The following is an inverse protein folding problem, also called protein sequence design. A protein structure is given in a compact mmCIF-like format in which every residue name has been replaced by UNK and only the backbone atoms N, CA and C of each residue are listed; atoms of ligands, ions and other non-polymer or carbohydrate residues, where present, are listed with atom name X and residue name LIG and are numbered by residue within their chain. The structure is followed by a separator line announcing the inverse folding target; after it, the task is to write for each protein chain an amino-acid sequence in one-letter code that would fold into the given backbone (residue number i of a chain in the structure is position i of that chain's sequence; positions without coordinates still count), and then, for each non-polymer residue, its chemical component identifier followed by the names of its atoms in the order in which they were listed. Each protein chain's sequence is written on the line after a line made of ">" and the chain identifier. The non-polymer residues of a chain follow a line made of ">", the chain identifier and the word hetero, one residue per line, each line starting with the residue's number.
data_IF_926838244593
#
_entry.id   IF_926838244593
#
_cell.length_a   1.000
_cell.length_b   1.000
_cell.length_c   1.000
_cell.angle_alpha   90.00
_cell.angle_beta   90.00
_cell.angle_gamma   90.00
#
_symmetry.space_group_name_H-M   'P 1'
#
loop_
_entity.id
_entity.type
_entity.pdbx_description
1 polymer ?
#
# COMPACT_ATOMS: atom_id res chain seq x y z
N UNK A 1 12.05 15.68 55.62
CA UNK A 1 12.93 17.10 55.23
C UNK A 1 14.54 16.25 55.19
N UNK A 2 14.46 16.32 53.61
CA UNK A 2 15.76 16.29 52.80
C UNK A 2 15.68 17.68 51.54
N UNK A 3 16.51 17.94 51.98
CA UNK A 3 16.82 19.63 50.93
C UNK A 3 16.76 19.08 49.43
N UNK A 4 16.08 19.88 48.68
CA UNK A 4 16.15 19.99 47.30
C UNK A 4 17.10 21.13 46.88
N UNK A 5 18.18 20.99 46.86
CA UNK A 5 19.65 21.94 46.07
C UNK A 5 19.31 21.91 44.93
N UNK A 6 18.34 22.97 44.70
CA UNK A 6 18.13 23.25 43.02
C UNK A 6 19.35 23.80 42.81
N UNK A 7 20.19 23.48 41.63
CA UNK A 7 21.04 24.12 41.36
C UNK A 7 20.95 24.54 40.42
N UNK A 8 20.96 25.96 40.29
CA UNK A 8 20.07 27.29 39.22
C UNK A 8 21.85 27.05 38.46
N UNK A 9 22.30 25.97 37.58
CA UNK A 9 23.19 26.70 36.77
C UNK A 9 22.54 27.54 35.23
N UNK A 10 22.90 28.27 34.74
CA UNK A 10 22.54 29.07 33.60
C UNK A 10 23.17 28.71 32.69
N UNK A 11 22.58 27.37 32.33
CA UNK A 11 23.34 27.23 30.82
C UNK A 11 23.17 27.63 29.36
N UNK A 12 24.20 28.99 29.51
CA UNK A 12 24.42 29.11 28.12
C UNK A 12 24.36 28.26 26.97
N UNK A 13 23.43 27.98 25.72
CA UNK A 13 23.25 27.60 24.95
C UNK A 13 24.54 28.38 24.27
N UNK A 14 25.91 27.51 24.14
CA UNK A 14 26.69 27.88 22.85
C UNK A 14 25.94 27.86 21.30
N UNK A 15 26.88 28.44 20.60
CA UNK A 15 26.59 28.69 19.07
C UNK A 15 26.32 27.09 18.26
N UNK A 16 25.43 27.34 17.41
CA UNK A 16 24.43 26.05 16.63
C UNK A 16 25.80 25.42 15.81
N UNK A 17 25.89 23.67 16.26
CA UNK A 17 26.63 23.34 15.61
C UNK A 17 25.71 22.75 14.10
N UNK A 18 26.44 23.57 13.06
CA UNK A 18 25.32 22.68 11.85
C UNK A 18 26.71 21.92 11.51
N UNK A 19 26.42 20.31 12.42
CA UNK A 19 26.90 19.43 11.89
C UNK A 19 25.81 18.19 11.52
N UNK A 20 24.90 18.94 10.76
CA UNK A 20 23.93 17.83 9.58
C UNK A 20 24.66 16.62 9.41
N UNK A 21 24.36 15.46 9.99
CA UNK A 21 24.40 13.44 9.07
C UNK A 21 23.97 14.29 7.83
N UNK A 22 24.23 13.97 6.78
CA UNK A 22 23.44 13.85 5.77
C UNK A 22 22.59 12.65 5.30
N UNK A 23 21.52 13.72 5.00
CA UNK A 23 19.98 12.81 5.12
C UNK A 23 20.26 11.97 6.26
N UNK A 24 19.77 12.83 7.80
CA UNK A 24 19.31 12.17 8.78
C UNK A 24 18.08 11.24 8.41
N UNK A 25 17.73 10.23 9.42
CA UNK A 25 17.00 8.88 9.20
C UNK A 25 16.84 8.21 10.14
N UNK A 26 17.02 9.09 11.50
CA UNK A 26 16.09 9.13 12.73
C UNK A 26 15.62 10.30 12.49
N UNK A 27 13.54 9.82 13.43
CA UNK A 27 12.93 11.05 14.07
C UNK A 27 12.18 10.78 14.71
N UNK A 28 11.17 12.11 15.75
CA UNK A 28 10.53 11.43 16.40
C UNK A 28 11.24 12.09 17.93
N UNK A 29 10.45 11.88 19.00
CA UNK A 29 10.83 12.60 20.01
C UNK A 29 10.87 11.41 21.21
N UNK A 30 11.98 11.37 22.18
CA UNK A 30 12.50 11.18 23.33
C UNK A 30 12.18 12.12 24.50
N UNK A 31 12.04 11.75 25.58
CA UNK A 31 11.75 12.59 26.62
C UNK A 31 12.20 11.64 27.83
N UNK A 32 12.96 12.52 28.83
CA UNK A 32 13.67 12.52 30.47
C UNK A 32 13.36 13.40 31.16
N UNK A 33 12.92 13.25 32.19
CA UNK A 33 12.54 14.30 33.24
C UNK A 33 13.36 15.74 33.40
N UNK A 34 14.50 15.19 33.46
CA UNK A 34 15.59 16.64 33.45
C UNK A 34 16.14 17.29 31.75
N UNK A 35 15.84 16.33 31.04
CA UNK A 35 16.54 16.66 29.15
C UNK A 35 15.10 17.42 28.80
N UNK A 36 14.36 17.23 29.51
CA UNK A 36 12.68 17.62 28.71
C UNK A 36 12.48 16.75 27.09
N UNK A 37 11.45 17.37 26.58
CA UNK A 37 11.89 16.56 24.91
C UNK A 37 12.98 16.65 24.08
N UNK A 38 13.42 15.57 23.46
CA UNK A 38 14.23 16.34 22.83
C UNK A 38 14.02 15.28 21.23
N UNK A 39 14.31 16.35 20.33
CA UNK A 39 14.32 16.32 18.85
C UNK A 39 14.99 15.30 18.17
N UNK A 40 14.73 14.32 17.38
CA UNK A 40 15.82 13.96 16.48
C UNK A 40 15.76 14.36 15.00
N UNK A 41 14.89 15.19 14.43
CA UNK A 41 15.36 15.62 13.32
C UNK A 41 14.43 17.01 13.02
N UNK A 42 15.09 18.10 12.27
CA UNK A 42 14.63 19.73 12.08
C UNK A 42 13.10 19.13 11.91
N UNK A 43 13.01 17.90 10.89
CA UNK A 43 11.82 17.81 10.23
C UNK A 43 10.60 17.73 11.91
N UNK A 44 10.72 17.14 12.71
CA UNK A 44 10.15 16.83 13.83
C UNK A 44 9.51 18.23 14.48
N UNK A 45 10.25 18.94 13.84
CA UNK A 45 9.76 20.59 13.76
C UNK A 45 8.86 21.22 12.73
N UNK A 46 8.74 20.60 12.09
CA UNK A 46 8.06 21.31 10.65
C UNK A 46 6.75 20.09 10.14
N UNK A 47 5.46 20.11 11.32
CA UNK A 47 4.74 19.13 10.65
C UNK A 47 3.90 19.27 9.68
N UNK A 48 3.73 20.52 9.39
CA UNK A 48 2.94 20.89 8.28
C UNK A 48 4.03 21.19 6.80
N UNK A 49 5.59 20.91 6.69
CA UNK A 49 6.50 20.80 5.52
C UNK A 49 6.52 22.03 4.87
N UNK A 50 6.34 23.08 5.54
CA UNK A 50 6.36 24.83 4.86
C UNK A 50 7.76 25.48 4.93
N UNK A 51 8.71 24.24 5.47
CA UNK A 51 10.26 24.69 5.87
C UNK A 51 10.49 26.13 7.19
N UNK A 52 8.93 26.30 7.45
CA UNK A 52 9.24 27.30 8.58
C UNK A 52 8.94 26.75 10.14
N UNK A 53 9.38 27.34 11.10
CA UNK A 53 9.19 26.74 12.86
C UNK A 53 8.17 27.90 12.85
N UNK A 54 6.81 27.08 13.07
CA UNK A 54 5.63 27.75 13.50
C UNK A 54 6.01 27.82 14.71
N UNK A 55 6.23 27.50 16.01
CA UNK A 55 6.37 27.04 17.55
C UNK A 55 5.86 25.99 17.89
N UNK A 56 5.50 25.22 17.14
CA UNK A 56 5.11 24.17 17.64
C UNK A 56 6.09 22.81 16.94
N UNK A 57 5.36 21.22 17.09
CA UNK A 57 5.76 20.96 18.82
C UNK A 57 7.02 21.81 19.94
N UNK A 58 6.29 21.88 21.00
CA UNK A 58 7.00 22.04 22.09
C UNK A 58 8.32 21.26 21.88
N UNK A 59 9.88 21.06 22.59
CA UNK A 59 10.50 20.79 22.24
C UNK A 59 11.75 20.72 21.38
N UNK A 60 11.55 21.92 20.57
CA UNK A 60 12.18 22.16 19.33
C UNK A 60 13.26 23.46 19.97
N UNK A 61 14.37 23.45 18.63
CA UNK A 61 15.30 24.44 19.22
C UNK A 61 14.61 25.79 18.61
N UNK A 62 14.96 26.98 19.27
CA UNK A 62 14.36 28.29 19.01
C UNK A 62 15.06 28.68 18.27
N UNK A 63 14.36 29.01 16.88
CA UNK A 63 15.25 29.55 15.64
C UNK A 63 14.30 30.56 15.84
N UNK A 64 15.18 31.87 15.41
CA UNK A 64 14.62 32.90 15.41
C UNK A 64 13.55 32.57 14.09
N UNK A 65 12.52 33.02 13.41
CA UNK A 65 11.75 32.70 12.33
C UNK A 65 12.80 33.47 11.42
N UNK A 66 12.80 33.21 10.25
CA UNK A 66 11.95 32.46 9.44
C UNK A 66 12.37 30.51 8.87
N UNK A 67 13.25 30.32 9.34
CA UNK A 67 13.47 28.75 8.86
C UNK A 67 14.11 27.91 10.05
N UNK A 68 13.89 26.73 9.98
CA UNK A 68 14.34 25.37 10.66
C UNK A 68 15.40 25.20 10.47
N UNK A 69 16.64 25.15 11.90
CA UNK A 69 18.17 25.03 11.58
C UNK A 69 17.77 23.49 10.79
N UNK A 70 18.76 23.19 10.16
CA UNK A 70 18.68 21.56 9.41
C UNK A 70 19.88 20.84 10.78
N UNK A 71 19.05 19.84 11.42
CA UNK A 71 19.75 19.44 12.12
C UNK A 71 19.19 17.57 12.23
N UNK A 72 20.04 16.61 12.09
CA UNK A 72 19.01 15.16 12.65
C UNK A 72 20.35 13.93 13.30
N UNK A 73 19.74 13.03 13.40
CA UNK A 73 20.81 11.74 13.66
C UNK A 73 20.60 10.99 12.87
N UNK A 74 21.46 10.36 12.12
CA UNK A 74 21.68 9.25 11.18
C UNK A 74 22.00 7.91 11.60
N UNK A 75 21.52 6.60 11.89
CA UNK A 75 22.14 5.69 11.32
C UNK A 75 22.76 4.79 9.84
N UNK A 76 23.41 4.64 9.66
CA UNK A 76 24.29 3.92 8.37
C UNK A 76 23.91 2.23 8.95
N UNK A 77 22.92 2.20 7.78
CA UNK A 77 22.10 0.69 7.72
C UNK A 77 23.08 -0.64 6.98
N UNK A 78 25.23 -0.20 6.86
CA UNK A 78 25.76 -1.24 6.47
C UNK A 78 26.31 -1.29 8.19
N UNK A 79 27.07 -0.52 8.87
CA UNK A 79 27.59 -0.28 10.23
C UNK A 79 26.97 -0.34 11.45
N UNK A 80 25.55 0.07 10.93
CA UNK A 80 24.88 0.56 12.50
C UNK A 80 25.72 2.08 13.16
N UNK A 81 27.06 2.66 12.41
CA UNK A 81 27.34 3.77 13.09
C UNK A 81 26.40 5.00 13.28
N UNK A 82 25.98 5.54 14.59
CA UNK A 82 25.31 6.44 14.63
C UNK A 82 26.13 8.36 14.13
N UNK A 83 26.06 8.81 13.69
CA UNK A 83 26.14 10.26 13.62
C UNK A 83 25.12 11.64 13.57
N UNK A 84 25.52 12.30 13.56
CA UNK A 84 24.76 13.76 14.10
C UNK A 84 23.99 14.17 15.21
N UNK A 85 23.05 15.06 15.01
CA UNK A 85 22.80 15.33 16.40
C UNK A 85 21.21 15.50 16.69
N UNK A 86 20.82 15.42 17.87
CA UNK A 86 19.76 15.56 18.29
C UNK A 86 19.22 17.17 19.11
N UNK A 87 18.16 17.49 19.33
CA UNK A 87 18.01 19.09 20.43
C UNK A 87 17.14 18.32 21.42
N UNK A 88 17.67 19.06 22.78
CA UNK A 88 17.29 18.77 23.65
C UNK A 88 16.57 20.12 24.35
N UNK A 89 15.61 20.92 24.86
CA UNK A 89 15.14 21.78 25.29
C UNK A 89 15.71 22.16 26.53
N UNK A 90 15.89 21.17 27.65
CA UNK A 90 16.47 21.27 28.70
C UNK A 90 18.34 21.25 28.72
N UNK A 91 18.51 20.46 27.52
CA UNK A 91 20.16 20.16 27.96
C UNK A 91 20.57 20.61 27.10
N UNK A 92 20.09 21.35 25.42
CA UNK A 92 20.50 21.42 24.22
C UNK A 92 20.81 20.45 23.75
N UNK A 93 22.50 20.74 22.67
CA UNK A 93 22.71 19.72 21.36
C UNK A 93 23.40 18.50 21.85
N UNK A 94 22.90 17.43 21.49
CA UNK A 94 23.34 15.93 21.79
C UNK A 94 24.23 15.70 20.53
N UNK A 95 25.09 15.02 20.90
CA UNK A 95 26.13 14.68 19.48
C UNK A 95 26.02 12.83 19.85
N UNK A 96 25.54 12.21 18.80
CA UNK A 96 25.34 10.96 19.07
C UNK A 96 26.79 10.26 17.56
N UNK A 97 27.36 10.85 17.08
CA UNK A 97 28.75 10.24 16.41
C UNK A 97 29.79 10.83 17.31
N UNK A 98 30.22 11.10 18.50
CA UNK A 98 31.49 11.24 19.75
C UNK A 98 32.49 10.59 19.19
N UNK A 99 33.90 11.26 18.74
CA UNK A 99 34.78 10.57 18.18
C UNK A 99 36.05 9.80 19.70
N UNK A 100 36.02 10.42 20.62
CA UNK A 100 36.37 10.07 21.72
C UNK A 100 36.48 10.55 23.12
N UNK A 101 37.06 10.39 24.06
CA UNK A 101 36.58 10.84 25.23
C UNK A 101 35.78 9.82 26.32
N UNK A 102 35.38 8.46 25.84
CA UNK A 102 34.21 7.87 26.25
C UNK A 102 34.85 7.65 27.85
N UNK A 103 33.52 7.48 28.91
CA UNK A 103 34.11 7.50 30.50
C UNK A 103 34.37 5.64 30.47
N UNK A 104 33.82 4.98 30.12
CA UNK A 104 33.94 3.60 30.22
C UNK A 104 33.51 2.82 28.98
N UNK A 105 33.57 1.42 29.33
CA UNK A 105 33.40 0.25 28.40
C UNK A 105 31.77 0.57 28.27
N UNK A 106 31.38 0.62 26.81
CA UNK A 106 32.07 0.25 25.58
C UNK A 106 32.52 1.54 25.14
N UNK A 107 33.92 1.73 24.33
CA UNK A 107 34.52 2.76 24.19
C UNK A 107 34.43 3.44 22.72
N UNK A 108 32.99 3.48 22.50
CA UNK A 108 32.66 4.06 21.71
C UNK A 108 31.48 5.03 20.83
N UNK A 109 30.83 5.20 20.27
CA UNK A 109 29.88 5.90 19.96
C UNK A 109 28.32 5.53 20.17
N UNK A 110 27.13 5.93 19.64
CA UNK A 110 25.99 5.42 19.86
C UNK A 110 25.77 4.00 18.43
N UNK A 111 26.11 2.70 18.59
CA UNK A 111 26.27 1.44 17.75
C UNK A 111 24.99 0.56 17.55
N UNK A 112 24.39 0.66 16.59
CA UNK A 112 23.24 -0.42 16.54
C UNK A 112 23.96 -1.59 16.12
N UNK A 113 23.43 -2.35 16.54
CA UNK A 113 23.69 -4.05 16.42
C UNK A 113 22.71 -4.79 15.44
N UNK A 114 22.62 -4.77 13.94
CA UNK A 114 22.27 -5.21 12.89
C UNK A 114 21.50 -6.41 13.12
N UNK A 115 22.07 -7.42 14.11
CA UNK A 115 21.79 -8.85 14.22
C UNK A 115 21.01 -8.90 15.56
N UNK A 116 21.65 -8.25 16.10
CA UNK A 116 20.63 -8.24 17.81
C UNK A 116 19.50 -7.26 18.11
N UNK A 117 19.30 -6.15 17.23
CA UNK A 117 18.81 -5.09 17.33
C UNK A 117 18.93 -3.82 18.75
N UNK A 118 20.37 -4.27 19.34
CA UNK A 118 20.56 -3.37 20.34
C UNK A 118 21.35 -2.06 19.93
N UNK A 119 21.62 -0.91 20.76
CA UNK A 119 22.15 0.03 20.71
C UNK A 119 23.05 0.18 21.98
N UNK A 120 24.11 0.10 21.72
CA UNK A 120 25.40 0.33 22.65
C UNK A 120 26.18 1.47 22.02
N UNK A 121 27.44 1.63 23.11
CA UNK A 121 28.07 3.13 23.09
C UNK A 121 27.48 4.28 23.67
N UNK A 122 28.13 5.52 23.26
CA UNK A 122 27.81 6.67 23.90
C UNK A 122 27.64 7.75 23.25
N UNK A 123 26.29 8.64 23.37
CA UNK A 123 26.16 9.43 23.14
C UNK A 123 26.56 10.80 23.81
N UNK A 124 26.51 12.26 23.28
CA UNK A 124 27.66 13.31 24.53
C UNK A 124 26.94 14.52 24.09
N UNK A 125 25.95 14.73 25.42
CA UNK A 125 25.28 16.19 25.89
C UNK A 125 26.50 17.42 26.11
N UNK A 126 26.37 18.29 24.87
CA UNK A 126 27.25 19.07 24.74
C UNK A 126 28.06 19.90 25.78
N UNK A 127 26.36 20.59 26.50
CA UNK A 127 26.30 21.58 27.03
C UNK A 127 26.90 21.29 28.60
N UNK A 128 27.09 20.35 29.02
CA UNK A 128 27.56 19.31 30.27
C UNK A 128 29.09 19.04 29.97
N UNK A 129 29.71 18.95 29.08
CA UNK A 129 31.13 19.32 28.93
C UNK A 129 31.74 17.49 29.50
N UNK A 130 32.59 17.29 30.16
CA UNK A 130 32.89 16.17 30.78
C UNK A 130 31.79 15.33 31.53
N UNK A 131 31.09 15.60 31.89
CA UNK A 131 29.63 15.14 32.18
C UNK A 131 28.54 14.84 31.32
N UNK A 132 28.79 15.32 30.11
CA UNK A 132 27.68 15.05 29.48
C UNK A 132 27.26 13.96 28.96
N UNK A 133 28.08 12.63 29.40
CA UNK A 133 27.61 11.11 28.78
C UNK A 133 26.62 10.48 28.46
N UNK A 134 25.80 10.63 27.64
CA UNK A 134 24.55 9.72 27.85
C UNK A 134 24.34 8.22 27.22
N UNK A 135 24.78 6.83 28.06
CA UNK A 135 24.95 5.66 27.69
C UNK A 135 23.65 5.44 27.14
N UNK A 136 24.20 4.76 26.35
CA UNK A 136 22.63 3.89 25.36
C UNK A 136 22.29 2.15 25.88
N UNK A 137 23.46 1.88 26.76
CA UNK A 137 22.90 0.57 27.57
C UNK A 137 23.71 -0.10 28.15
N UNK A 138 23.78 -0.67 29.25
CA UNK A 138 24.51 -1.86 29.61
C UNK A 138 23.55 -2.62 30.59
N UNK A 139 23.90 -3.82 29.84
CA UNK A 139 23.69 -5.21 30.59
C UNK A 139 24.61 -5.99 32.04
N UNK A 140 25.80 -5.00 32.05
CA UNK A 140 26.56 -5.36 32.97
C UNK A 140 25.70 -4.82 34.74
N UNK A 141 24.47 -3.70 34.34
CA UNK A 141 24.02 -3.71 35.42
C UNK A 141 23.36 -4.32 36.08
N UNK A 142 22.71 -4.99 36.88
CA UNK A 142 21.47 -5.66 37.12
C UNK A 142 20.37 -4.97 37.18
N UNK A 143 20.17 -3.95 37.72
CA UNK A 143 18.97 -3.14 37.81
C UNK A 143 18.36 -2.28 35.96
N UNK A 144 19.95 -2.44 35.05
CA UNK A 144 19.32 -1.80 33.58
C UNK A 144 19.35 -3.15 32.51
N UNK A 145 19.27 -4.18 33.56
CA UNK A 145 20.07 -5.11 32.32
C UNK A 145 18.41 -5.61 31.91
N UNK A 146 18.32 -5.59 30.31
CA UNK A 146 17.45 -5.85 28.87
C UNK A 146 16.37 -4.25 29.03
N UNK A 147 17.02 -3.66 29.42
CA UNK A 147 16.00 -2.43 29.31
C UNK A 147 16.90 -1.33 28.88
N UNK A 148 18.38 -1.22 28.30
CA UNK A 148 18.64 -0.24 27.15
C UNK A 148 17.94 -0.26 26.28
N UNK A 149 18.57 0.93 25.10
CA UNK A 149 18.28 0.99 23.38
C UNK A 149 17.90 -0.47 22.98
N UNK A 150 16.93 -0.25 22.16
CA UNK A 150 16.80 -1.68 20.98
C UNK A 150 16.00 -1.10 20.04
N UNK A 151 16.44 -1.58 18.61
CA UNK A 151 15.91 -0.62 17.84
C UNK A 151 14.89 -2.15 16.89
N UNK A 152 13.86 -2.11 16.59
CA UNK A 152 13.02 -3.50 16.48
C UNK A 152 13.42 -3.46 14.84
N UNK A 153 13.32 -4.59 14.57
CA UNK A 153 13.90 -5.01 13.11
C UNK A 153 12.54 -4.71 12.12
N UNK A 154 11.16 -5.52 12.94
CA UNK A 154 9.93 -4.88 12.01
C UNK A 154 9.47 -3.26 12.30
N UNK A 155 9.40 -2.77 13.09
CA UNK A 155 8.73 -1.48 13.13
C UNK A 155 10.27 -0.54 12.91
N UNK A 156 11.58 -0.61 13.16
CA UNK A 156 12.09 0.37 13.53
C UNK A 156 12.00 1.24 14.49
N UNK A 157 11.07 1.26 15.44
CA UNK A 157 10.77 1.89 16.44
C UNK A 157 11.98 1.97 17.76
N UNK A 158 12.54 2.47 17.93
CA UNK A 158 13.56 2.19 19.09
C UNK A 158 12.12 2.19 20.75
N UNK A 159 13.29 1.74 21.41
CA UNK A 159 12.20 1.11 22.93
C UNK A 159 13.38 1.03 24.11
N UNK A 160 13.17 1.08 25.32
CA UNK A 160 13.84 1.09 26.71
C UNK A 160 14.76 2.82 26.60
N UNK A 161 15.99 2.76 27.57
CA UNK A 161 15.95 3.55 28.66
C UNK A 161 17.75 3.86 28.29
N UNK A 162 18.27 5.22 28.26
CA UNK A 162 19.48 6.13 28.00
C UNK A 162 19.54 6.43 29.62
N UNK A 163 21.06 6.48 29.68
CA UNK A 163 21.17 6.88 30.78
C UNK A 163 22.39 8.12 31.23
N UNK A 164 22.15 9.02 31.85
CA UNK A 164 23.32 10.13 32.27
C UNK A 164 23.64 10.21 33.53
N UNK A 165 24.53 10.08 34.08
CA UNK A 165 24.63 9.63 35.57
C UNK A 165 26.32 9.90 35.74
N UNK A 166 26.53 10.40 36.60
CA UNK A 166 27.95 10.31 36.95
C UNK A 166 28.42 9.75 38.42
N UNK A 167 30.00 9.50 38.82
CA UNK A 167 30.40 8.48 39.79
C UNK A 167 30.15 9.50 41.27
N UNK A 168 30.02 10.79 40.56
CA UNK A 168 28.99 11.65 42.36
C UNK A 168 27.81 11.67 42.23
N UNK A 169 27.02 10.71 41.76
CA UNK A 169 25.43 10.77 41.59
C UNK A 169 24.87 12.25 40.73
N UNK A 170 25.71 12.98 40.37
CA UNK A 170 25.22 14.33 39.23
C UNK A 170 24.49 13.54 38.12
N UNK A 171 24.06 14.36 37.00
CA UNK A 171 23.46 13.86 35.96
C UNK A 171 22.14 14.65 35.98
N UNK A 172 22.05 14.15 34.38
CA UNK A 172 19.93 14.50 33.93
C UNK A 172 19.44 13.29 34.14
N UNK A 173 20.20 11.93 34.10
CA UNK A 173 19.26 10.92 34.55
C UNK A 173 18.51 10.11 33.30
N UNK A 174 17.56 9.66 33.67
CA UNK A 174 16.97 8.59 32.64
C UNK A 174 16.30 9.15 31.42
N UNK A 175 16.12 8.92 30.19
CA UNK A 175 15.81 9.14 28.56
C UNK A 175 14.99 7.77 28.15
N UNK A 176 13.49 7.99 27.78
CA UNK A 176 13.10 7.15 27.29
C UNK A 176 12.88 7.46 25.70
N UNK A 177 12.98 6.54 25.09
CA UNK A 177 12.68 6.31 23.54
C UNK A 177 11.75 5.92 23.48
N UNK A 178 9.95 5.56 23.94
CA UNK A 178 9.40 5.37 23.31
C UNK A 178 8.70 5.57 24.64
N UNK A 179 7.37 6.13 24.26
CA UNK A 179 6.42 6.20 25.74
C UNK A 179 5.35 4.84 26.02
N UNK A 180 5.98 4.01 25.18
CA UNK A 180 4.98 2.27 25.73
C UNK A 180 6.39 1.76 26.52
N UNK A 181 7.67 2.17 27.09
CA UNK A 181 8.25 1.95 27.88
C UNK A 181 7.63 1.91 28.89
N UNK A 182 8.39 0.55 30.28
CA UNK A 182 7.79 0.15 31.44
C UNK A 182 8.08 1.61 31.85
N UNK A 183 7.74 2.29 32.76
CA UNK A 183 7.78 3.71 33.25
C UNK A 183 7.97 4.99 32.22
N UNK A 184 7.99 4.86 31.36
CA UNK A 184 7.49 6.35 30.39
C UNK A 184 6.70 7.37 30.65
N UNK A 185 5.62 7.49 31.71
CA UNK A 185 4.62 8.12 31.80
C UNK A 185 3.06 7.55 30.77
N UNK A 186 3.79 7.29 29.52
CA UNK A 186 3.04 7.09 28.06
C UNK A 186 2.98 8.61 27.33
N UNK A 187 1.68 8.37 26.40
CA UNK A 187 1.96 9.69 25.72
C UNK A 187 2.41 9.77 24.42
N UNK A 188 2.06 10.34 23.29
CA UNK A 188 1.80 10.12 22.03
C UNK A 188 3.59 10.15 21.01
N UNK A 189 4.53 10.04 21.92
CA UNK A 189 5.71 9.76 21.35
C UNK A 189 6.91 8.84 21.44
N UNK A 190 7.29 8.76 20.35
CA UNK A 190 8.56 7.58 20.05
C UNK A 190 9.89 8.16 19.24
N UNK A 191 10.87 7.62 19.14
CA UNK A 191 11.99 7.79 18.42
C UNK A 191 11.77 6.31 17.48
N UNK A 192 12.07 6.56 15.91
CA UNK A 192 11.73 6.13 14.43
C UNK A 192 13.18 6.07 13.79
N UNK A 193 13.85 4.96 13.42
CA UNK A 193 14.75 4.90 12.55
C UNK A 193 14.04 4.35 11.22
N UNK A 194 13.84 5.39 10.40
CA UNK A 194 12.89 5.26 9.01
C UNK A 194 13.94 4.54 7.84
N UNK A 195 14.64 4.75 7.97
CA UNK A 195 16.09 3.99 6.93
C UNK A 195 16.98 3.36 7.33
N UNK A 196 16.57 2.52 8.38
CA UNK A 196 17.35 0.87 8.55
C UNK A 196 16.66 0.07 8.13
N UNK A 197 15.68 0.66 7.18
CA UNK A 197 14.63 -0.71 6.31
C UNK A 197 15.02 -1.00 5.50
N UNK A 198 14.82 -1.96 4.42
CA UNK A 198 15.02 -2.06 3.29
C UNK A 198 14.05 -1.17 2.47
N UNK A 199 14.47 -0.72 1.29
CA UNK A 199 13.84 0.31 0.60
C UNK A 199 12.90 -1.11 -0.42
N UNK A 200 11.37 -1.19 -0.46
CA UNK A 200 10.67 -1.82 -1.11
C UNK A 200 11.19 -1.77 -2.33
N UNK A 201 10.99 -2.59 -3.34
CA UNK A 201 11.48 -3.02 -4.72
C UNK A 201 10.29 -3.21 -5.25
N UNK A 202 9.44 -2.55 -6.35
CA UNK A 202 8.50 -3.11 -7.47
C UNK A 202 9.23 -3.77 -8.58
N UNK A 203 8.64 -5.20 -8.69
CA UNK A 203 9.12 -5.70 -9.63
C UNK A 203 8.39 -5.29 -10.96
N UNK A 204 8.86 -4.45 -11.60
CA UNK A 204 8.42 -3.99 -13.00
C UNK A 204 8.22 -5.22 -14.05
N UNK A 205 8.51 -6.03 -14.04
CA UNK A 205 8.67 -7.54 -14.80
C UNK A 205 7.02 -7.78 -13.91
N UNK A 206 6.40 -8.05 -12.96
CA UNK A 206 5.75 -7.99 -12.49
C UNK A 206 4.35 -7.69 -12.42
N UNK A 207 4.58 -6.52 -13.09
CA UNK A 207 3.16 -5.56 -13.57
C UNK A 207 2.52 -6.31 -14.67
N UNK A 208 1.10 -6.05 -14.46
CA UNK A 208 0.34 -6.50 -15.76
C UNK A 208 -0.96 -5.48 -15.62
N UNK A 209 -0.95 -5.63 -16.63
CA UNK A 209 -2.34 -4.42 -16.82
C UNK A 209 -2.64 -4.56 -18.81
N UNK A 210 -4.01 -4.73 -18.88
CA UNK A 210 -5.28 -4.88 -18.07
C UNK A 210 -5.38 -6.29 -17.72
N UNK A 211 -5.75 -6.95 -16.83
CA UNK A 211 -6.05 -8.19 -16.43
C UNK A 211 -7.51 -8.08 -16.67
N UNK A 212 -8.01 -8.16 -17.75
CA UNK A 212 -9.67 -7.73 -17.67
C UNK A 212 -10.01 -8.73 -19.05
N UNK A 213 -9.76 -10.01 -19.20
CA UNK A 213 -10.13 -10.42 -20.16
C UNK A 213 -11.88 -10.83 -20.85
N UNK A 214 -12.13 -10.64 -22.23
CA UNK A 214 -13.08 -10.44 -22.63
C UNK A 214 -14.24 -11.16 -22.26
N UNK A 215 -14.31 -12.66 -21.74
CA UNK A 215 -15.13 -13.13 -20.55
C UNK A 215 -15.27 -12.56 -19.54
N UNK A 216 -14.88 -11.65 -18.71
CA UNK A 216 -14.91 -10.64 -17.65
C UNK A 216 -15.36 -9.53 -18.14
N UNK A 217 -14.91 -9.15 -19.06
CA UNK A 217 -15.28 -7.48 -19.53
C UNK A 217 -17.10 -7.89 -20.21
N UNK A 218 -17.44 -8.92 -20.99
CA UNK A 218 -18.74 -9.40 -21.58
C UNK A 218 -19.55 -9.54 -19.87
N UNK A 219 -19.27 -9.42 -18.95
CA UNK A 219 -20.15 -9.79 -18.14
C UNK A 219 -20.23 -8.13 -16.64
N UNK A 220 -19.22 -8.09 -16.53
CA UNK A 220 -18.86 -7.12 -15.51
C UNK A 220 -18.60 -5.27 -16.44
N UNK A 221 -18.77 -5.47 -17.64
CA UNK A 221 -18.41 -4.31 -18.31
C UNK A 221 -17.02 -4.10 -18.70
N UNK A 222 -16.86 -3.42 -20.08
CA UNK A 222 -15.93 -3.58 -21.00
C UNK A 222 -14.80 -2.01 -20.22
N UNK A 223 -15.66 -1.14 -19.74
CA UNK A 223 -15.15 0.14 -19.16
C UNK A 223 -14.37 0.10 -18.01
N UNK A 224 -13.57 -1.61 -17.47
CA UNK A 224 -12.36 -1.29 -16.35
C UNK A 224 -11.36 -1.79 -16.80
N UNK A 225 -10.36 -1.41 -15.91
CA UNK A 225 -9.41 -2.76 -15.82
C UNK A 225 -8.70 -3.13 -14.55
N UNK A 226 -7.89 -4.12 -14.41
CA UNK A 226 -7.61 -4.58 -13.43
C UNK A 226 -5.98 -4.76 -13.42
N UNK A 227 -5.25 -3.83 -12.51
CA UNK A 227 -3.68 -3.99 -12.49
C UNK A 227 -3.45 -4.69 -11.58
N UNK A 228 -1.94 -5.48 -11.75
CA UNK A 228 -1.52 -6.17 -10.62
C UNK A 228 -0.14 -5.75 -10.68
N UNK A 229 0.20 -6.20 -9.29
CA UNK A 229 2.00 -5.74 -9.33
C UNK A 229 2.43 -6.72 -8.51
N UNK A 230 3.61 -7.03 -7.78
CA UNK A 230 4.33 -7.44 -7.02
C UNK A 230 5.67 -6.37 -6.45
N UNK A 231 5.65 -6.37 -5.34
CA UNK A 231 7.13 -6.01 -4.83
C UNK A 231 7.77 -6.43 -4.05
N UNK A 232 9.12 -7.01 -3.59
CA UNK A 232 9.51 -7.21 -2.46
C UNK A 232 10.47 -6.36 -1.53
N UNK A 233 10.13 -6.68 -0.34
CA UNK A 233 11.18 -5.95 1.09
C UNK A 233 11.86 -6.89 1.45
N UNK A 234 13.02 -6.64 1.06
CA UNK A 234 14.53 -7.54 1.34
C UNK A 234 14.32 -8.46 3.39
N UNK A 235 13.41 -7.79 3.75
CA UNK A 235 13.24 -7.58 5.38
C UNK A 235 12.11 -8.45 5.40
N UNK A 236 11.26 -8.37 4.67
CA UNK A 236 9.81 -9.18 4.69
C UNK A 236 9.09 -7.78 5.49
N UNK A 237 9.55 -6.94 5.44
CA UNK A 237 8.58 -5.74 6.19
C UNK A 237 7.53 -5.14 5.16
N UNK A 238 6.93 -5.28 3.85
CA UNK A 238 6.15 -4.73 3.38
C UNK A 238 4.49 -4.48 3.70
N UNK A 239 3.51 -3.89 3.17
CA UNK A 239 2.52 -3.98 3.02
C UNK A 239 2.10 -3.07 4.00
N UNK A 240 2.41 -1.93 4.18
CA UNK A 240 2.07 -0.56 4.78
C UNK A 240 1.23 0.27 4.12
N UNK A 241 1.92 0.18 2.84
CA UNK A 241 0.83 1.36 1.79
C UNK A 241 1.23 1.13 0.70
N UNK A 242 0.30 1.80 -0.38
CA UNK A 242 0.38 1.88 -1.95
C UNK A 242 0.41 3.03 -2.31
N UNK A 243 0.54 3.32 -4.03
CA UNK A 243 -0.06 4.94 -4.49
C UNK A 243 -0.46 4.70 -5.88
N UNK A 244 -1.13 4.47 -6.16
CA UNK A 244 -1.79 4.08 -8.08
C UNK A 244 -1.75 5.30 -8.82
N UNK A 245 -1.01 5.25 -9.77
CA UNK A 245 -1.07 6.82 -10.69
C UNK A 245 -0.95 6.32 -11.93
N UNK A 246 -2.26 7.03 -12.57
CA UNK A 246 -2.81 6.36 -14.06
C UNK A 246 -3.18 7.80 -14.82
N UNK A 247 -2.64 7.86 -15.94
CA UNK A 247 -2.27 8.93 -16.88
C UNK A 247 -2.37 8.72 -18.18
N UNK A 248 -3.51 9.59 -18.71
CA UNK A 248 -3.55 9.39 -20.73
C UNK A 248 -2.23 9.60 -21.41
N UNK A 249 -2.50 8.01 -21.88
CA UNK A 249 -0.99 8.32 -22.45
C UNK A 249 -0.51 9.63 -23.57
N UNK A 250 -1.93 9.80 -24.55
CA UNK A 250 -1.89 11.08 -25.62
C UNK A 250 -1.44 12.49 -24.92
N UNK A 251 -2.25 12.69 -23.54
CA UNK A 251 -2.67 14.29 -22.88
C UNK A 251 -1.30 14.29 -22.02
N UNK A 252 -1.04 13.06 -21.30
CA UNK A 252 -0.19 12.82 -20.13
C UNK A 252 -0.76 13.54 -18.85
N UNK A 253 -2.07 13.89 -19.03
CA UNK A 253 -3.00 14.06 -17.98
C UNK A 253 -3.18 13.37 -16.99
N UNK A 254 -3.40 13.75 -15.38
CA UNK A 254 -3.49 12.50 -14.62
C UNK A 254 -4.44 12.05 -14.12
N UNK A 255 -5.51 11.05 -15.14
CA UNK A 255 -6.92 10.32 -14.59
C UNK A 255 -6.69 9.76 -13.10
N UNK A 256 -6.10 9.50 -12.65
CA UNK A 256 -6.03 9.06 -10.77
C UNK A 256 -4.67 9.22 -10.45
N UNK A 257 -4.69 9.29 -9.06
CA UNK A 257 -3.68 9.81 -8.12
C UNK A 257 -4.00 9.00 -6.91
N UNK A 258 -4.39 7.89 -6.40
CA UNK A 258 -4.70 7.63 -5.28
C UNK A 258 -4.11 8.25 -3.97
N UNK A 259 -3.24 8.77 -3.95
CA UNK A 259 -2.25 9.40 -3.18
C UNK A 259 -1.58 8.12 -2.37
N UNK A 260 -1.24 8.46 -1.17
CA UNK A 260 -0.83 7.12 -0.15
C UNK A 260 -1.98 6.34 0.48
N UNK A 261 -2.30 5.31 -0.32
CA UNK A 261 -3.59 4.17 0.42
C UNK A 261 -2.84 3.50 1.88
N UNK A 262 -2.87 3.30 2.77
CA UNK A 262 -2.64 2.78 3.67
C UNK A 262 -4.01 2.11 4.33
N UNK A 263 -3.82 1.05 5.43
CA UNK A 263 -5.41 0.40 5.49
C UNK A 263 -5.74 0.84 6.91
N UNK A 264 -7.22 1.36 6.22
CA UNK A 264 -8.56 1.85 7.07
C UNK A 264 -8.62 3.19 6.12
N UNK A 265 -7.71 3.84 4.85
CA UNK A 265 -8.01 4.89 4.47
C UNK A 265 -9.58 4.95 4.57
N UNK A 266 -9.82 5.82 4.01
CA UNK A 266 -11.51 6.71 3.89
C UNK A 266 -11.73 7.19 2.45
N UNK A 267 -10.11 7.18 1.58
CA UNK A 267 -10.61 7.85 0.21
C UNK A 267 -10.80 6.57 -0.79
N UNK A 268 -11.89 7.30 -1.18
CA UNK A 268 -12.34 6.21 -2.57
C UNK A 268 -12.08 5.97 -3.46
N UNK A 269 -10.93 6.34 -3.71
CA UNK A 269 -9.52 6.11 -4.58
C UNK A 269 -9.19 4.72 -4.15
N UNK A 270 -8.65 4.54 -2.66
CA UNK A 270 -8.35 3.21 -1.98
C UNK A 270 -8.82 2.40 -2.17
N UNK A 271 -8.39 1.12 -2.17
CA UNK A 271 -8.93 -0.32 -1.84
C UNK A 271 -8.14 -0.83 -0.75
N UNK A 272 -9.11 -1.75 -0.14
CA UNK A 272 -8.33 -2.20 1.38
C UNK A 272 -6.72 -3.38 0.57
N UNK A 273 -6.01 -3.28 1.99
CA UNK A 273 -4.97 -4.19 1.21
C UNK A 273 -5.72 -5.62 1.32
N UNK A 274 -6.82 -6.15 1.65
CA UNK A 274 -7.05 -7.47 1.61
C UNK A 274 -7.02 -8.07 0.06
N UNK A 275 -6.32 -7.59 -0.98
CA UNK A 275 -6.19 -8.06 -2.15
C UNK A 275 -4.57 -8.18 -2.58
N UNK A 276 -3.77 -7.93 -1.14
CA UNK A 276 -2.30 -8.31 -1.25
C UNK A 276 -1.78 -9.20 -1.06
N UNK A 277 -1.98 -10.78 -1.63
CA UNK A 277 -1.27 -11.53 -1.23
C UNK A 277 0.54 -12.15 -0.36
N UNK A 278 0.52 -12.06 0.70
CA UNK A 278 2.23 -12.00 1.35
C UNK A 278 2.58 -13.68 1.43
N UNK A 279 3.55 -13.46 0.59
CA UNK A 279 4.85 -14.84 1.07
C UNK A 279 5.76 -14.45 0.72
N UNK A 280 6.35 -13.89 2.20
CA UNK A 280 7.52 -13.67 2.69
C UNK A 280 8.98 -13.96 1.50
N UNK A 281 9.50 -12.97 1.27
CA UNK A 281 9.34 -11.17 1.39
C UNK A 281 9.01 -11.00 -0.15
N UNK A 282 7.91 -11.09 -0.52
CA UNK A 282 7.27 -10.80 -1.57
C UNK A 282 5.37 -10.33 -0.99
N UNK A 283 5.27 -9.65 -2.23
CA UNK A 283 4.10 -9.24 -2.22
C UNK A 283 3.37 -8.73 -3.38
N UNK A 284 1.76 -9.47 -3.16
CA UNK A 284 1.47 -9.60 -4.66
C UNK A 284 -0.06 -8.64 -4.05
N UNK A 285 -0.34 -7.52 -5.08
CA UNK A 285 -1.32 -6.99 -5.13
C UNK A 285 -2.25 -6.95 -6.34
N UNK A 286 -3.42 -6.44 -6.15
CA UNK A 286 -4.52 -5.79 -7.31
C UNK A 286 -4.93 -4.76 -6.80
N UNK A 287 -5.44 -3.61 -7.91
CA UNK A 287 -6.05 -2.47 -8.29
C UNK A 287 -6.88 -2.70 -9.39
N UNK A 288 -8.19 -1.91 -8.76
CA UNK A 288 -9.32 -2.20 -9.73
C UNK A 288 -9.60 -1.18 -10.07
N UNK A 289 -9.40 -0.78 -11.65
CA UNK A 289 -10.09 0.82 -12.48
C UNK A 289 -11.42 0.27 -13.03
N UNK A 290 -12.51 1.82 -12.47
CA UNK A 290 -13.23 1.85 -12.20
C UNK A 290 -14.23 3.22 -12.46
N UNK A 291 -14.59 3.46 -13.18
CA UNK A 291 -15.48 4.75 -13.53
C UNK A 291 -16.64 5.10 -12.75
N UNK A 292 -17.20 4.50 -11.81
CA UNK A 292 -18.14 4.39 -10.68
C UNK A 292 -17.22 5.15 -9.30
N UNK A 293 -16.64 4.99 -8.96
CA UNK A 293 -15.38 5.29 -8.08
C UNK A 293 -15.86 7.18 -7.78
N UNK A 294 -15.95 7.77 -6.96
CA UNK A 294 -16.06 9.12 -6.48
C UNK A 294 -14.72 9.67 -6.59
N UNK A 295 -13.75 10.70 -7.25
CA UNK A 295 -12.93 11.57 -7.41
C UNK A 295 -11.61 10.87 -8.52
N UNK A 296 -12.57 9.82 -9.24
CA UNK A 296 -11.54 9.18 -10.03
C UNK A 296 -12.13 9.54 -11.82
N UNK A 297 -11.16 10.63 -12.35
CA UNK A 297 -11.49 11.18 -13.63
C UNK A 297 -11.68 10.45 -14.73
N UNK A 298 -11.75 9.20 -14.68
CA UNK A 298 -12.42 8.18 -15.38
C UNK A 298 -11.26 7.19 -16.60
N UNK A 299 -11.84 6.50 -16.61
CA UNK A 299 -11.11 6.11 -18.40
C UNK A 299 -12.02 5.94 -19.26
N UNK A 300 -11.64 6.32 -20.79
CA UNK A 300 -12.42 6.08 -21.74
C UNK A 300 -11.91 4.64 -22.72
N UNK A 301 -13.36 4.14 -23.67
CA UNK A 301 -12.79 3.71 -24.87
C UNK A 301 -11.81 3.75 -25.63
N UNK A 302 -11.52 2.69 -26.40
CA UNK A 302 -10.33 3.14 -27.15
C UNK A 302 -9.38 3.74 -26.86
N UNK A 303 -8.73 4.14 -25.73
CA UNK A 303 -7.95 4.94 -25.06
C UNK A 303 -6.63 3.82 -24.48
N UNK A 304 -5.39 4.51 -24.46
CA UNK A 304 -4.13 3.73 -23.66
C UNK A 304 -3.85 4.86 -22.70
N UNK A 305 -3.38 3.94 -21.67
CA UNK A 305 -3.04 4.95 -20.46
C UNK A 305 -1.59 4.34 -19.80
N UNK A 306 -0.98 5.29 -19.76
CA UNK A 306 -0.31 4.94 -18.31
C UNK A 306 -0.24 4.62 -17.03
N UNK A 307 0.57 3.76 -16.81
CA UNK A 307 0.17 3.37 -14.96
C UNK A 307 1.53 2.96 -14.48
N UNK A 308 1.53 3.81 -13.27
CA UNK A 308 2.52 3.88 -11.99
C UNK A 308 2.51 3.35 -10.43
N UNK A 309 3.28 2.50 -10.37
CA UNK A 309 2.72 2.13 -8.38
C UNK A 309 4.10 2.37 -7.77
N UNK A 310 4.10 2.87 -6.62
CA UNK A 310 4.59 3.22 -5.24
C UNK A 310 4.14 2.42 -4.03
N UNK A 311 5.32 1.75 -3.39
CA UNK A 311 4.81 1.02 -2.42
C UNK A 311 5.32 1.27 -1.25
N UNK A 312 4.67 1.08 0.44
CA UNK A 312 5.75 1.63 1.25
C UNK A 312 5.70 0.24 2.29
N UNK A 313 7.00 0.43 2.70
CA UNK A 313 6.84 -0.85 3.96
C UNK A 313 6.78 -0.60 5.69
N UNK A 314 6.61 -1.30 6.40
CA UNK A 314 5.87 -1.09 7.76
C UNK A 314 6.87 0.51 8.32
N UNK A 315 7.73 0.40 7.91
CA UNK A 315 8.45 1.56 8.14
C UNK A 315 8.11 2.73 7.79
N UNK A 316 7.23 3.12 6.89
CA UNK A 316 7.17 4.07 6.11
C UNK A 316 7.91 4.71 5.06
N UNK A 317 9.12 3.66 4.57
CA UNK A 317 9.97 3.76 3.04
C UNK A 317 9.28 3.62 1.99
N UNK A 318 9.21 4.74 1.20
CA UNK A 318 8.59 4.91 -0.33
C UNK A 318 9.66 3.57 -0.89
N UNK A 319 9.37 3.17 -1.91
CA UNK A 319 9.84 2.33 -3.21
C UNK A 319 10.23 3.66 -4.08
N UNK A 320 10.81 3.37 -4.93
CA UNK A 320 10.84 4.46 -6.59
C UNK A 320 8.91 4.20 -6.72
N UNK A 321 8.41 5.72 -7.17
CA UNK A 321 7.47 5.34 -8.54
C UNK A 321 8.00 4.56 -9.54
N UNK A 322 7.49 3.19 -10.15
CA UNK A 322 7.85 2.80 -11.05
C UNK A 322 6.44 2.73 -11.82
N UNK A 323 7.07 2.58 -12.88
CA UNK A 323 6.22 2.21 -14.33
C UNK A 323 5.96 1.08 -14.73
N UNK A 324 4.87 0.70 -15.36
CA UNK A 324 4.44 -0.37 -15.95
C UNK A 324 5.49 -0.41 -17.14
N UNK A 325 6.10 -1.79 -18.04
CA UNK A 325 6.40 -1.76 -18.98
C UNK A 325 6.37 -3.70 -19.03
N UNK A 326 5.50 -3.98 -19.68
CA UNK A 326 5.51 -5.39 -19.34
C UNK A 326 4.23 -5.96 -20.50
N UNK A 327 3.75 -5.09 -21.50
CA UNK A 327 2.30 -5.31 -22.20
C UNK A 327 2.63 -6.36 -22.98
N UNK A 328 3.86 -7.45 -23.30
CA UNK A 328 4.05 -8.47 -24.29
C UNK A 328 3.52 -9.84 -23.44
N UNK A 329 3.61 -9.92 -21.98
CA UNK A 329 2.80 -11.48 -21.28
C UNK A 329 1.98 -10.97 -20.40
N UNK A 330 1.04 -9.80 -20.42
CA UNK A 330 -0.11 -9.24 -19.05
C UNK A 330 -1.16 -8.86 -20.15
N UNK A 331 -1.32 -8.97 -21.36
CA UNK A 331 -2.53 -8.20 -21.71
C UNK A 331 -3.57 -9.08 -22.15
N UNK A 332 -4.62 -9.53 -21.69
CA UNK A 332 -5.76 -10.51 -21.21
C UNK A 332 -6.73 -10.12 -22.39
N UNK A 333 -6.90 -9.03 -22.81
CA UNK A 333 -7.91 -8.71 -23.84
C UNK A 333 -7.08 -8.65 -25.14
N UNK A 334 -6.04 -9.20 -25.21
CA UNK A 334 -5.38 -9.83 -26.76
C UNK A 334 -5.20 -8.64 -27.60
N UNK A 335 -5.00 -7.51 -27.49
CA UNK A 335 -4.79 -6.40 -28.05
C UNK A 335 -3.25 -5.69 -27.59
N UNK A 336 -2.35 -6.95 -28.23
CA UNK A 336 -1.03 -6.01 -27.33
C UNK A 336 -0.36 -4.74 -27.94
N UNK A 337 -0.46 -3.70 -26.93
CA UNK A 337 -0.11 -2.29 -27.42
C UNK A 337 1.09 -1.94 -28.19
N UNK A 338 0.81 -0.46 -29.09
CA UNK A 338 2.08 -0.53 -29.53
C UNK A 338 3.24 -0.09 -28.52
N UNK A 339 2.97 0.69 -27.23
CA UNK A 339 4.18 1.53 -26.40
C UNK A 339 3.97 -0.11 -25.29
N UNK A 340 5.12 -0.40 -25.13
CA UNK A 340 5.37 -1.15 -24.02
C UNK A 340 4.72 -0.78 -22.32
N UNK A 341 4.70 0.31 -22.33
CA UNK A 341 4.37 1.30 -20.76
C UNK A 341 2.96 1.24 -20.64
N UNK A 342 2.22 0.90 -22.12
CA UNK A 342 0.49 1.42 -22.09
C UNK A 342 -0.39 -0.22 -21.69
N UNK A 343 -1.14 0.02 -21.25
CA UNK A 343 -2.39 -0.50 -21.03
C UNK A 343 -3.15 -0.23 -22.30
N UNK A 344 -4.24 -0.34 -23.39
CA UNK A 344 -5.57 0.17 -23.78
C UNK A 344 -6.64 -0.52 -23.41
N UNK A 345 -7.69 0.22 -23.64
CA UNK A 345 -9.11 -0.46 -22.88
C UNK A 345 -9.83 -0.94 -24.28
N UNK A 346 -10.84 -1.56 -24.09
CA UNK A 346 -11.31 -1.99 -25.01
C UNK A 346 -12.03 -0.70 -25.94
N UNK A 347 -12.73 -1.44 -27.54
CA UNK A 347 -13.33 -0.02 -27.73
C UNK A 347 -14.99 0.35 -28.09
N UNK A 348 -15.63 -0.38 -27.25
CA UNK A 348 -16.83 0.01 -26.90
C UNK A 348 -17.09 -1.21 -25.96
N UNK A 349 -18.54 -0.97 -25.74
CA UNK A 349 -19.25 -1.92 -24.49
C UNK A 349 -19.68 -3.22 -25.04
N UNK A 350 -19.74 -4.47 -24.45
CA UNK A 350 -20.10 -5.62 -24.86
C UNK A 350 -21.62 -6.28 -25.23
N UNK A 351 -21.96 -6.70 -26.20
CA UNK A 351 -23.11 -6.79 -26.49
C UNK A 351 -24.06 -7.65 -25.03
N UNK A 352 -25.23 -7.01 -25.15
CA UNK A 352 -26.18 -7.60 -24.29
C UNK A 352 -27.24 -8.88 -24.45
N UNK A 353 -26.61 -10.60 -24.27
CA UNK A 353 -27.40 -11.40 -24.61
C UNK A 353 -28.47 -11.55 -23.88
N UNK A 354 -29.87 -11.47 -24.49
CA UNK A 354 -31.10 -12.02 -24.43
C UNK A 354 -31.79 -12.61 -25.46
N UNK A 355 -32.36 -13.93 -24.82
CA UNK A 355 -33.79 -14.40 -26.17
C UNK A 355 -35.07 -14.65 -24.76
N UNK A 356 -36.08 -14.92 -25.78
CA UNK A 356 -37.15 -15.79 -25.36
C UNK A 356 -37.61 -16.94 -25.77
N UNK A 357 -38.30 -17.97 -25.31
CA UNK A 357 -38.55 -19.22 -26.42
C UNK A 357 -40.03 -19.42 -26.08
N UNK A 358 -40.85 -20.23 -27.58
CA UNK A 358 -42.06 -20.17 -27.35
C UNK A 358 -42.55 -21.28 -28.33
N UNK A 359 -43.26 -22.60 -27.56
CA UNK A 359 -44.28 -22.62 -25.95
C UNK A 359 -42.96 -22.56 -24.57
N UNK A 360 -43.04 -21.52 -23.95
CA UNK A 360 -42.73 -22.09 -22.09
C UNK A 360 -42.88 -23.54 -21.63
N UNK A 361 -44.20 -24.13 -22.02
CA UNK A 361 -44.05 -25.29 -22.00
C UNK A 361 -43.79 -26.50 -23.14
N UNK A 362 -42.85 -27.18 -22.89
CA UNK A 362 -42.20 -27.39 -23.77
C UNK A 362 -42.48 -29.27 -23.94
N UNK A 363 -42.79 -29.83 -24.43
CA UNK A 363 -43.56 -31.03 -24.81
C UNK A 363 -42.88 -31.94 -25.82
N UNK A 364 -41.82 -33.34 -25.61
CA UNK A 364 -41.23 -34.20 -26.55
C UNK A 364 -41.81 -33.99 -28.02
N UNK A 365 -40.89 -33.84 -28.95
CA UNK A 365 -41.63 -33.75 -30.31
C UNK A 365 -42.20 -32.31 -30.69
N UNK A 366 -41.72 -31.35 -29.93
CA UNK A 366 -42.33 -30.05 -29.98
C UNK A 366 -41.89 -29.08 -30.81
N UNK A 367 -42.37 -28.06 -31.84
CA UNK A 367 -41.70 -27.23 -32.61
C UNK A 367 -41.53 -26.14 -31.54
N UNK A 368 -40.21 -25.45 -31.00
CA UNK A 368 -39.86 -24.42 -30.00
C UNK A 368 -39.22 -23.18 -31.18
N UNK A 369 -40.24 -22.35 -31.00
CA UNK A 369 -39.47 -20.97 -31.63
C UNK A 369 -39.02 -19.91 -30.99
N UNK A 370 -37.36 -19.58 -30.95
CA UNK A 370 -36.66 -18.58 -30.16
C UNK A 370 -36.57 -17.43 -30.92
N UNK A 371 -36.66 -16.00 -30.69
CA UNK A 371 -36.48 -15.26 -30.75
C UNK A 371 -35.48 -14.35 -29.66
N UNK A 372 -34.47 -13.59 -30.58
CA UNK A 372 -33.19 -13.68 -30.04
C UNK A 372 -34.06 -11.21 -29.94
N UNK A 373 -33.54 -10.99 -28.73
CA UNK A 373 -33.95 -10.04 -28.05
C UNK A 373 -32.52 -8.98 -27.32
N UNK A 374 -31.24 -9.82 -28.13
CA UNK A 374 -29.74 -8.91 -27.70
C UNK A 374 -30.01 -7.97 -28.54
N UNK A 375 -29.08 -7.13 -27.52
CA UNK A 375 -28.76 -5.57 -27.90
C UNK A 375 -27.17 -5.03 -27.82
N UNK A 376 -27.25 -4.28 -29.06
CA UNK A 376 -25.98 -3.77 -28.65
C UNK A 376 -25.57 -1.87 -29.12
N UNK A 377 -24.74 -1.40 -28.57
CA UNK A 377 -24.77 0.00 -29.03
C UNK A 377 -24.61 -0.02 -30.65
N UNK A 378 -24.87 1.63 -30.97
CA UNK A 378 -24.82 1.83 -32.35
C UNK A 378 -23.46 2.71 -32.09
N UNK A 379 -21.98 2.25 -32.93
CA UNK A 379 -22.69 1.49 -34.28
C UNK A 379 -21.99 0.18 -34.62
N UNK A 380 -22.39 -0.17 -33.26
CA UNK A 380 -22.03 -1.97 -33.44
C UNK A 380 -22.92 -2.99 -34.17
N UNK A 381 -23.76 -2.46 -34.69
CA UNK A 381 -24.78 -3.55 -35.68
C UNK A 381 -24.36 -3.84 -36.70
N UNK A 382 -25.26 -5.21 -37.76
CA UNK A 382 -25.97 -5.94 -36.86
C UNK A 382 -24.99 -6.97 -35.98
N UNK A 383 -26.11 -7.86 -35.08
CA UNK A 383 -25.25 -8.66 -34.37
C UNK A 383 -25.42 -10.34 -35.22
N UNK A 384 -24.25 -10.83 -35.11
CA UNK A 384 -24.63 -11.78 -35.68
C UNK A 384 -24.68 -12.90 -34.58
N UNK A 385 -26.07 -13.95 -34.27
CA UNK A 385 -25.97 -15.26 -33.37
C UNK A 385 -25.59 -16.42 -34.01
N UNK A 386 -25.06 -16.94 -33.10
CA UNK A 386 -24.51 -18.65 -32.76
C UNK A 386 -25.62 -19.09 -31.91
N UNK A 387 -25.95 -20.38 -32.20
CA UNK A 387 -27.24 -21.08 -31.15
C UNK A 387 -26.60 -22.26 -31.43
N UNK A 388 -26.53 -22.75 -29.71
CA UNK A 388 -26.34 -24.43 -29.54
C UNK A 388 -27.87 -24.85 -28.70
N UNK A 389 -28.29 -26.08 -28.69
CA UNK A 389 -29.49 -26.26 -28.70
C UNK A 389 -29.15 -28.12 -28.34
N UNK A 390 -29.06 -27.87 -26.67
CA UNK A 390 -28.64 -29.22 -26.41
C UNK A 390 -29.77 -30.20 -26.50
N UNK A 391 -28.98 -31.38 -26.94
CA UNK A 391 -30.31 -32.58 -27.55
C UNK A 391 -31.21 -32.15 -28.65
N UNK A 392 -31.63 -30.65 -29.16
CA UNK A 392 -32.24 -30.13 -30.25
C UNK A 392 -32.08 -30.71 -31.30
N UNK A 393 -33.07 -30.70 -32.44
CA UNK A 393 -33.01 -30.48 -33.50
C UNK A 393 -33.24 -29.74 -34.41
N UNK A 394 -32.97 -28.81 -35.42
CA UNK A 394 -31.38 -28.90 -35.46
C UNK A 394 -31.08 -28.82 -34.01
N UNK A 395 -29.13 -29.04 -33.85
CA UNK A 395 -28.33 -29.30 -32.34
C UNK A 395 -27.96 -27.81 -32.30
N UNK A 396 -27.66 -26.95 -33.68
CA UNK A 396 -27.55 -25.58 -33.72
C UNK A 396 -27.99 -24.60 -35.08
N UNK A 397 -28.04 -23.73 -35.07
CA UNK A 397 -28.22 -22.62 -35.83
C UNK A 397 -27.35 -21.27 -35.68
N UNK A 398 -27.59 -20.55 -36.91
CA UNK A 398 -27.40 -18.95 -36.94
C UNK A 398 -28.13 -18.02 -37.33
N UNK A 399 -29.51 -18.46 -37.51
CA UNK A 399 -30.30 -18.15 -37.56
C UNK A 399 -30.77 -16.71 -36.33
N UNK A 400 -31.30 -15.60 -36.98
CA UNK A 400 -31.65 -14.41 -35.91
C UNK A 400 -32.66 -15.11 -34.83
N UNK A 401 -33.71 -15.56 -35.50
CA UNK A 401 -34.87 -16.24 -34.97
C UNK A 401 -34.98 -17.56 -35.20
N UNK A 402 -34.05 -18.21 -34.66
CA UNK A 402 -33.98 -20.10 -35.07
C UNK A 402 -35.31 -21.18 -34.45
N UNK A 403 -35.43 -21.96 -34.97
CA UNK A 403 -36.70 -22.98 -34.57
C UNK A 403 -35.69 -24.04 -34.06
N UNK A 404 -36.19 -25.03 -33.28
CA UNK A 404 -35.69 -26.37 -32.79
C UNK A 404 -36.70 -27.14 -32.27
N UNK A 405 -36.31 -28.28 -32.18
CA UNK A 405 -37.61 -29.30 -31.75
C UNK A 405 -36.25 -30.47 -30.12
N UNK A 406 -36.87 -30.78 -29.53
CA UNK A 406 -36.23 -32.02 -28.79
C UNK A 406 -37.31 -33.13 -28.25
N UNK A 407 -36.55 -34.28 -28.55
CA UNK A 407 -37.16 -35.36 -29.30
C UNK A 407 -36.60 -36.39 -27.65
N UNK A 408 -36.44 -35.84 -26.90
CA UNK A 408 -36.56 -36.61 -25.66
C UNK A 408 -36.66 -35.90 -24.29
N UNK A 409 -37.34 -36.27 -23.55
CA UNK A 409 -37.87 -35.96 -22.04
C UNK A 409 -36.54 -35.71 -21.64
N UNK A 410 -36.39 -34.31 -20.81
CA UNK A 410 -35.37 -34.14 -19.57
C UNK A 410 -35.21 -32.67 -19.62
N UNK A 411 -33.96 -32.00 -19.00
CA UNK A 411 -33.72 -30.86 -19.13
C UNK A 411 -32.16 -30.94 -20.19
N UNK A 412 -33.01 -29.91 -21.21
CA UNK A 412 -31.69 -29.21 -22.13
C UNK A 412 -31.14 -27.83 -21.99
N UNK A 413 -29.80 -27.73 -22.17
CA UNK A 413 -29.42 -26.12 -21.98
C UNK A 413 -29.51 -25.61 -23.62
N UNK A 414 -29.83 -24.58 -23.41
CA UNK A 414 -29.81 -23.46 -24.63
C UNK A 414 -28.89 -22.40 -24.79
N UNK A 415 -27.99 -22.20 -25.54
CA UNK A 415 -27.15 -21.01 -24.99
C UNK A 415 -26.64 -20.20 -26.58
N UNK A 416 -27.21 -18.94 -26.47
CA UNK A 416 -26.91 -17.89 -27.64
C UNK A 416 -25.89 -17.23 -27.19
N UNK A 417 -24.89 -17.48 -28.50
CA UNK A 417 -23.79 -16.43 -28.48
C UNK A 417 -24.19 -14.92 -29.57
N UNK A 418 -23.91 -14.10 -28.95
CA UNK A 418 -24.07 -13.08 -30.20
C UNK A 418 -22.57 -12.17 -30.28
N UNK A 419 -22.70 -12.01 -31.60
CA UNK A 419 -20.74 -11.29 -31.84
C UNK A 419 -21.57 -9.75 -32.87
N UNK A 420 -20.88 -8.65 -32.30
CA UNK A 420 -20.38 -7.33 -33.47
C UNK A 420 -20.11 -7.20 -34.09
N UNK A 421 -20.17 -5.97 -34.85
CA UNK A 421 -19.50 -6.21 -36.45
C UNK A 421 -17.48 -5.88 -35.96
N UNK A 422 -17.67 -5.61 -34.73
CA UNK A 422 -16.26 -5.48 -34.46
C UNK A 422 -15.60 -6.85 -33.62
N UNK A 423 -16.13 -7.81 -33.83
CA UNK A 423 -15.47 -9.28 -32.90
C UNK A 423 -15.83 -9.56 -31.23
N UNK A 424 -16.99 -8.21 -30.65
CA UNK A 424 -16.99 -9.09 -29.51
C UNK A 424 -18.52 -9.69 -28.89
N UNK A 425 -17.58 -10.95 -28.34
CA UNK A 425 -18.87 -11.96 -27.74
C UNK A 425 -19.09 -11.72 -26.36
N UNK A 426 -21.12 -12.23 -26.51
CA UNK A 426 -21.22 -12.28 -24.96
C UNK A 426 -21.97 -13.49 -25.63
N UNK A 427 -22.29 -14.32 -24.19
CA UNK A 427 -23.21 -15.69 -24.48
C UNK A 427 -24.07 -15.44 -22.94
N UNK A 428 -25.22 -16.37 -23.21
CA UNK A 428 -25.90 -16.51 -22.49
C UNK A 428 -26.94 -17.97 -22.53
N UNK A 429 -26.81 -18.68 -21.56
CA UNK A 429 -27.50 -19.98 -21.29
C UNK A 429 -28.89 -20.16 -20.37
N UNK A 430 -29.81 -21.12 -20.83
CA UNK A 430 -30.98 -20.82 -20.47
C UNK A 430 -31.41 -22.49 -20.48
N UNK A 431 -31.93 -23.23 -19.13
CA UNK A 431 -32.08 -24.80 -19.47
C UNK A 431 -33.86 -24.69 -19.52
N UNK A 432 -33.60 -25.39 -20.14
CA UNK A 432 -35.58 -26.01 -20.81
C UNK A 432 -35.56 -27.13 -20.27
N UNK A 433 -36.85 -27.08 -19.52
CA UNK A 433 -37.43 -28.23 -19.52
C UNK A 433 -38.57 -28.91 -20.74
N UNK A 434 -38.42 -30.29 -20.76
CA UNK A 434 -38.95 -30.94 -21.99
C UNK A 434 -39.86 -32.07 -21.14
N UNK A 435 -41.18 -32.04 -21.17
CA UNK A 435 -42.03 -32.80 -20.71
C UNK A 435 -42.53 -33.29 -21.54
N UNK A 436 -42.98 -35.25 -21.35
CA UNK A 436 -43.67 -35.90 -21.59
C UNK A 436 -45.26 -35.23 -22.44
N UNK A 437 -45.59 -35.47 -23.52
CA UNK A 437 -47.04 -35.86 -24.20
C UNK A 437 -48.35 -35.91 -23.08
N UNK A 438 -48.41 -34.42 -22.61
CA UNK A 438 -50.25 -35.48 -21.20
C UNK A 438 -51.07 -36.47 -22.37
N UNK A 439 -51.50 -37.47 -22.01
CA UNK A 439 -52.48 -38.44 -22.56
C UNK A 439 -53.55 -37.89 -22.95
N UNK A 440 -53.96 -37.71 -24.18
CA UNK A 440 -55.45 -37.31 -24.26
C UNK A 440 -56.54 -38.02 -23.53
N UNK A 441 -56.98 -37.59 -23.02
CA UNK A 441 -58.33 -37.79 -22.21
C UNK A 441 -59.72 -37.66 -23.23
N UNK A 442 -60.34 -39.20 -23.18
CA UNK A 442 -61.77 -39.08 -23.94
C UNK A 442 -63.06 -39.69 -22.79
N UNK A 443 -63.56 -38.97 -22.79
CA UNK A 443 -64.62 -39.69 -22.02
C UNK A 443 -65.59 -40.57 -22.81
N UNK A 444 -66.24 -41.56 -22.20
CA UNK A 444 -66.81 -42.63 -22.43
C UNK A 444 -68.27 -42.68 -21.60
N UNK A 445 -69.08 -42.39 -22.76
CA UNK A 445 -70.69 -42.58 -21.84
C UNK A 445 -70.59 -44.34 -21.31
N UNK A 446 -71.42 -44.60 -20.21
CA UNK A 446 -71.26 -46.05 -19.76
C UNK A 446 -72.48 -46.26 -20.99
N UNK A 447 -72.41 -47.61 -21.44
CA UNK A 447 -73.71 -48.81 -21.99
C UNK A 447 -74.59 -49.16 -21.10
#
# INVERSE_FOLDING_TARGET
>A
MVSSSSIGRSVTFSSIVNADAANPNVSGFAWGENFGWISFNSKDCDPDNDGAFNGLPSGCPLSSPPAVNSYGVSIDSSTGLFSGHAWSENAGWIDFGPTSGFPSAPLHAATYDLSSGEVTGWAKVLALGDDGWLKMSDDTVPSWLGQGLKISSSTYEFSGWAWNGNSDNSGLGWVSFNSSDAGAGGGPYKVVASSLGSIPTVNAASMMAPQWSSSTAAVSGALMAKLTFSYNDSLGNGGKAYRIVIKDALTNATTTDTGKCENGSSSNLCYDFSGCLQSAPSFTCSYIVDNNRLGFNGIDYNKSYYWYVQVWNQADVASTLTQYNNNSIADTDHDIDADSRTFTTYTHEFPVVSFSYSPTRVTVGQVVNFTNQSTTTLPYSPLVSDWTFVNGLPGTSTSTDPISKFDIRGTSLVTLVVTDNNGYQSSSSTSISVDNRLPSWQEVKPQ
#
